data_IF_406615705768
#
_entry.id   IF_406615705768
#
_cell.length_a   1.000
_cell.length_b   1.000
_cell.length_c   1.000
_cell.angle_alpha   90.00
_cell.angle_beta   90.00
_cell.angle_gamma   90.00
#
_symmetry.space_group_name_H-M   'P 1'
#
loop_
_entity.id
_entity.type
_entity.pdbx_description
1 polymer ?
#
# COMPACT_ATOMS: atom_id res chain seq x y z
N UNK A 1 -2.23 2.20 3.69
CA UNK A 1 -2.45 1.89 1.96
C UNK A 1 -2.64 2.77 1.40
N UNK A 2 -1.76 2.54 0.09
CA UNK A 2 -2.01 3.54 -1.14
C UNK A 2 -2.56 2.88 -2.12
N UNK A 3 -3.82 3.84 -2.64
CA UNK A 3 -4.78 3.68 -3.87
C UNK A 3 -4.90 4.89 -4.68
N UNK A 4 -5.15 4.45 -6.33
CA UNK A 4 -5.52 5.40 -7.31
C UNK A 4 -4.91 4.59 -8.46
N UNK A 5 -5.25 5.16 -9.73
CA UNK A 5 -4.83 5.46 -11.06
C UNK A 5 -3.08 4.96 -10.91
N UNK A 6 -2.97 3.86 -11.87
CA UNK A 6 -1.58 3.70 -12.77
C UNK A 6 -1.14 5.43 -13.15
N UNK A 7 0.26 5.22 -12.93
CA UNK A 7 0.82 6.88 -13.14
C UNK A 7 0.50 8.02 -12.39
N UNK A 8 0.17 7.74 -11.01
CA UNK A 8 -0.41 8.90 -10.50
C UNK A 8 0.83 9.29 -9.28
N UNK A 9 1.81 8.31 -9.48
CA UNK A 9 2.68 8.79 -8.58
C UNK A 9 3.03 7.86 -7.14
N UNK A 10 2.43 7.15 -6.78
CA UNK A 10 1.86 6.37 -5.61
C UNK A 10 3.65 6.26 -4.96
N UNK A 11 3.96 5.10 -5.67
CA UNK A 11 5.13 4.64 -5.29
C UNK A 11 6.22 6.53 -4.91
N UNK A 12 5.92 7.14 -6.03
CA UNK A 12 7.21 8.27 -5.61
C UNK A 12 7.03 8.90 -4.68
N UNK A 13 5.49 9.53 -3.94
CA UNK A 13 5.26 10.42 -3.05
C UNK A 13 5.65 9.16 -1.85
N UNK A 14 5.30 7.64 -2.14
CA UNK A 14 5.59 7.18 -0.70
C UNK A 14 7.17 7.32 -0.36
N UNK A 15 8.46 7.24 -1.49
CA UNK A 15 9.58 7.30 -1.51
C UNK A 15 10.01 8.48 -1.00
N UNK A 16 9.29 9.55 -1.71
CA UNK A 16 9.00 11.54 -1.13
C UNK A 16 9.34 11.29 0.81
N UNK A 17 7.98 10.79 0.89
CA UNK A 17 7.61 10.99 2.09
C UNK A 17 8.42 10.38 3.65
N UNK A 18 8.98 8.88 2.85
CA UNK A 18 9.49 8.61 4.04
C UNK A 18 11.58 9.27 3.38
N UNK A 19 11.44 9.68 2.93
CA UNK A 19 12.92 9.93 2.30
C UNK A 19 14.12 8.60 2.11
N UNK A 20 13.42 7.61 2.19
CA UNK A 20 14.19 6.31 2.40
C UNK A 20 13.83 5.54 1.03
N UNK A 21 14.91 4.44 0.31
CA UNK A 21 14.72 3.80 -0.83
C UNK A 21 14.30 2.76 0.05
N UNK A 22 13.21 2.59 -0.15
CA UNK A 22 11.98 1.59 0.21
C UNK A 22 12.61 0.32 -0.64
N UNK A 23 12.85 0.29 -1.25
CA UNK A 23 13.07 -0.35 -2.71
C UNK A 23 14.95 -0.68 -2.96
N UNK A 24 15.93 -0.66 -1.71
CA UNK A 24 16.90 -1.16 -2.03
C UNK A 24 18.04 -2.08 -2.85
N UNK A 25 17.58 -2.74 -3.33
CA UNK A 25 18.03 -4.04 -4.49
C UNK A 25 17.03 -3.88 -5.78
N UNK A 26 16.37 -2.33 -5.96
CA UNK A 26 16.26 -2.17 -7.39
C UNK A 26 17.22 -1.78 -8.25
N UNK A 27 17.86 -2.66 -8.92
CA UNK A 27 18.85 -2.25 -9.98
C UNK A 27 17.86 -1.45 -10.82
N UNK A 28 17.89 -0.29 -11.12
CA UNK A 28 17.43 0.77 -11.94
C UNK A 28 17.62 0.21 -13.36
N UNK A 29 16.57 -0.71 -13.68
CA UNK A 29 17.00 -0.71 -15.11
C UNK A 29 15.89 -0.23 -15.98
N UNK A 30 16.65 0.22 -17.20
CA UNK A 30 16.34 1.57 -18.28
C UNK A 30 14.59 1.31 -18.12
N UNK A 31 14.04 3.07 -18.01
CA UNK A 31 12.74 3.37 -17.83
C UNK A 31 11.97 2.59 -18.65
N UNK A 32 12.12 1.57 -19.68
CA UNK A 32 10.94 0.82 -20.29
C UNK A 32 10.56 -0.77 -19.33
N UNK A 33 11.47 -1.00 -18.17
CA UNK A 33 10.94 -1.68 -17.30
C UNK A 33 10.12 -1.38 -15.87
N UNK A 34 9.85 0.16 -16.15
CA UNK A 34 9.50 0.63 -14.44
C UNK A 34 7.92 0.42 -13.82
N UNK A 35 7.19 -0.35 -14.53
CA UNK A 35 5.81 -0.89 -14.02
C UNK A 35 5.17 -2.36 -14.20
N UNK A 36 6.01 -2.98 -13.41
CA UNK A 36 5.41 -4.66 -12.83
C UNK A 36 3.93 -3.95 -12.86
N UNK A 37 3.24 -4.90 -13.52
CA UNK A 37 1.57 -3.91 -13.36
C UNK A 37 1.32 -5.00 -12.05
N UNK A 38 1.22 -4.51 -10.93
CA UNK A 38 1.15 -5.27 -9.52
C UNK A 38 -0.50 -5.71 -9.97
N UNK A 39 -0.61 -7.52 -10.45
CA UNK A 39 -1.65 -7.77 -10.46
C UNK A 39 -2.41 -8.37 -8.76
N UNK A 40 -1.81 -8.36 -8.03
CA UNK A 40 -2.03 -8.69 -6.53
C UNK A 40 -1.99 -7.68 -5.56
N UNK A 41 -2.30 -7.21 -4.59
CA UNK A 41 -2.07 -5.91 -3.41
C UNK A 41 -0.59 -7.19 -3.07
N UNK A 42 0.20 -6.03 -2.63
CA UNK A 42 1.52 -6.11 -2.46
C UNK A 42 1.67 -5.48 -0.93
N UNK A 43 2.46 -5.75 0.30
CA UNK A 43 2.54 -5.32 1.32
C UNK A 43 4.13 -5.18 1.61
N UNK A 44 4.77 -4.06 1.90
CA UNK A 44 6.10 -4.19 1.59
C UNK A 44 6.34 -3.81 3.19
N UNK A 45 7.46 -3.91 4.22
CA UNK A 45 7.30 -3.58 5.68
C UNK A 45 8.76 -3.41 5.51
N UNK A 46 8.44 -2.15 6.23
CA UNK A 46 10.51 -1.67 6.16
C UNK A 46 10.54 -0.87 7.67
N UNK A 47 11.41 -0.92 8.15
CA UNK A 47 11.96 -0.21 9.25
C UNK A 47 12.83 1.07 9.00
N UNK A 48 12.16 1.88 9.45
CA UNK A 48 12.95 3.37 9.61
C UNK A 48 13.24 4.46 11.02
N UNK A 49 14.31 4.90 10.74
CA UNK A 49 14.42 5.58 11.85
C UNK A 49 14.39 7.18 11.75
N UNK A 50 13.49 7.73 11.81
CA UNK A 50 13.02 9.32 11.81
C UNK A 50 13.57 10.12 13.50
N UNK A 51 14.54 10.81 13.18
CA UNK A 51 14.84 11.63 14.27
C UNK A 51 14.77 10.57 16.17
N UNK A 52 15.68 9.79 15.77
CA UNK A 52 15.89 9.02 16.84
C UNK A 52 14.68 7.82 17.17
N UNK A 53 13.54 7.73 16.40
CA UNK A 53 12.08 6.59 16.42
C UNK A 53 12.41 5.71 15.73
N UNK A 54 12.78 4.82 16.31
CA UNK A 54 12.15 3.25 15.06
C UNK A 54 10.53 3.27 14.66
N UNK A 55 10.81 3.56 13.70
CA UNK A 55 9.25 3.21 13.06
C UNK A 55 9.27 1.91 12.52
N UNK A 56 8.21 0.83 12.27
CA UNK A 56 8.20 -0.27 11.64
C UNK A 56 7.00 0.21 10.49
N UNK A 57 7.04 0.39 9.14
CA UNK A 57 6.42 0.92 8.17
C UNK A 57 5.97 0.06 7.53
N UNK A 58 4.34 -0.61 7.16
CA UNK A 58 3.92 -1.16 6.40
C UNK A 58 3.42 -0.67 5.09
N UNK A 59 3.37 -0.63 4.09
CA UNK A 59 2.96 0.00 2.51
C UNK A 59 2.08 -0.82 2.18
N UNK A 60 1.27 -0.98 1.63
CA UNK A 60 0.59 -1.57 1.49
C UNK A 60 0.38 -1.08 -0.16
N UNK A 61 0.97 -1.22 -1.46
CA UNK A 61 0.29 -0.75 -2.70
C UNK A 61 -0.88 -2.16 -3.13
N UNK A 62 -1.72 -0.97 -3.85
CA UNK A 62 -2.92 -1.70 -4.67
C UNK A 62 -2.48 -1.96 -6.07
N UNK A 63 -3.25 -2.83 -6.40
CA UNK A 63 -3.24 -3.27 -8.32
C UNK A 63 -4.09 -2.10 -8.89
N UNK A 64 -3.10 -1.38 -10.30
CA UNK A 64 -3.77 -0.49 -10.97
C UNK A 64 -5.23 -0.32 -10.86
N UNK A 65 -6.34 0.40 -9.56
CA UNK A 65 -7.38 0.86 -10.01
C UNK A 65 -7.48 2.02 -11.45
N UNK A 66 -8.68 1.51 -11.58
CA UNK A 66 -8.88 2.18 -13.03
C UNK A 66 -8.10 1.72 -14.17
N UNK A 67 -6.72 0.64 -14.46
CA UNK A 67 -6.21 0.16 -15.55
C UNK A 67 -6.82 -0.88 -16.14
N UNK A 68 -7.95 -1.29 -15.90
CA UNK A 68 -8.77 -2.44 -16.30
C UNK A 68 -10.47 -2.27 -17.07
N UNK A 69 -10.22 -1.96 -18.34
CA UNK A 69 -11.48 -2.12 -18.83
C UNK A 69 -12.90 -2.32 -17.85
N UNK A 70 -12.59 -3.31 -16.94
CA UNK A 70 -13.57 -3.53 -16.12
C UNK A 70 -13.20 -3.49 -14.96
N UNK A 71 -13.61 -2.26 -14.40
CA UNK A 71 -13.30 -2.02 -13.11
C UNK A 71 -14.18 -2.13 -11.81
N UNK A 72 -15.13 -2.66 -11.91
CA UNK A 72 -16.16 -2.92 -11.11
C UNK A 72 -16.06 -3.74 -9.82
N UNK A 73 -14.67 -4.51 -9.88
CA UNK A 73 -14.91 -5.19 -8.87
C UNK A 73 -13.55 -4.78 -7.82
N UNK A 74 -12.82 -3.43 -8.50
CA UNK A 74 -11.39 -3.49 -8.30
C UNK A 74 -11.57 -3.18 -6.27
N UNK A 75 -12.31 -2.43 -5.80
CA UNK A 75 -12.43 -2.04 -4.71
C UNK A 75 -13.07 -3.25 -3.38
N UNK A 76 -13.71 -3.87 -4.07
CA UNK A 76 -13.45 -5.51 -3.90
C UNK A 76 -12.92 -6.15 -3.09
N UNK A 77 -11.78 -6.31 -3.55
CA UNK A 77 -10.03 -7.08 -3.04
C UNK A 77 -9.36 -6.17 -2.41
N UNK A 78 -9.94 -4.77 -2.03
CA UNK A 78 -9.34 -3.90 -1.57
C UNK A 78 -10.15 -4.05 -0.30
N UNK A 79 -11.31 -3.47 0.05
CA UNK A 79 -12.44 -3.76 1.24
C UNK A 79 -11.98 -5.15 2.02
N UNK A 80 -11.85 -6.42 1.10
CA UNK A 80 -11.36 -7.47 1.73
C UNK A 80 -10.12 -7.89 2.46
N UNK A 81 -8.89 -7.64 1.47
CA UNK A 81 -8.12 -7.50 2.49
C UNK A 81 -7.87 -6.43 3.36
N UNK A 82 -8.21 -5.21 3.76
CA UNK A 82 -8.96 -4.44 4.98
C UNK A 82 -9.49 -5.34 5.88
N UNK A 83 -10.80 -6.25 5.40
CA UNK A 83 -11.47 -7.03 6.18
C UNK A 83 -10.59 -8.00 6.71
N UNK A 84 -9.80 -8.43 6.27
CA UNK A 84 -8.69 -9.63 6.61
C UNK A 84 -7.88 -9.31 7.51
N UNK A 85 -7.15 -8.48 7.29
CA UNK A 85 -6.52 -7.63 7.95
C UNK A 85 -7.01 -7.53 9.20
N UNK A 86 -8.22 -7.08 9.47
CA UNK A 86 -9.04 -6.63 11.36
C UNK A 86 -9.53 -8.09 11.53
N UNK A 87 -9.83 -8.93 10.96
CA UNK A 87 -10.47 -9.99 11.23
C UNK A 87 -9.14 -11.36 11.97
N UNK A 88 -8.06 -11.20 10.77
CA UNK A 88 -6.60 -11.58 11.85
C UNK A 88 -6.04 -10.59 13.41
N UNK A 89 -6.90 -9.46 12.77
CA UNK A 89 -6.20 -8.38 14.59
C UNK A 89 -6.96 -9.39 15.77
N UNK A 90 -8.32 -9.58 15.35
CA UNK A 90 -9.62 -9.42 15.74
C UNK A 90 -9.00 -11.47 16.55
N UNK A 91 -9.20 -12.05 15.62
CA UNK A 91 -8.89 -13.48 16.29
C UNK A 91 -7.57 -13.35 17.03
N UNK A 92 -6.10 -12.50 16.98
CA UNK A 92 -5.24 -12.60 17.74
C UNK A 92 -5.40 -12.15 19.24
N UNK A 93 -6.39 -10.85 19.44
CA UNK A 93 -7.37 -10.69 20.37
C UNK A 93 -8.15 -11.42 21.12
N UNK A 94 -8.81 -12.16 20.28
CA UNK A 94 -9.57 -13.58 20.88
C UNK A 94 -9.15 -14.72 21.53
N UNK A 95 -7.75 -14.39 21.38
CA UNK A 95 -6.94 -16.03 21.58
C UNK A 95 -6.08 -15.82 23.29
N UNK A 96 -5.69 -16.99 23.06
CA UNK A 96 -5.05 -17.01 24.80
C UNK A 96 -4.28 -16.16 24.93
N UNK A 97 -3.48 -16.50 23.76
CA UNK A 97 -1.68 -15.36 23.99
C UNK A 97 -1.85 -14.13 23.43
N UNK A 98 -2.21 -13.48 24.20
CA UNK A 98 -2.47 -11.77 23.98
C UNK A 98 -1.09 -10.73 24.19
N UNK A 99 -0.15 -11.40 24.58
CA UNK A 99 1.04 -10.74 25.26
C UNK A 99 1.60 -10.16 24.02
N UNK A 100 2.10 -10.05 22.70
CA UNK A 100 2.95 -10.01 21.40
C UNK A 100 1.37 -10.03 20.22
N UNK A 101 0.35 -9.38 20.13
CA UNK A 101 0.07 -9.12 19.08
C UNK A 101 0.53 -8.01 18.20
N UNK A 102 0.73 -8.28 17.23
CA UNK A 102 1.41 -7.67 15.96
C UNK A 102 0.29 -6.75 15.37
N UNK A 103 0.53 -5.61 15.23
CA UNK A 103 -0.69 -4.74 14.58
C UNK A 103 -0.48 -4.85 13.41
N UNK A 104 -1.16 -4.90 12.11
CA UNK A 104 -1.02 -5.17 10.70
C UNK A 104 -2.13 -4.54 9.68
N UNK A 105 -2.97 -4.06 10.64
CA UNK A 105 -4.43 -3.32 10.09
C UNK A 105 -3.78 -2.20 9.29
N UNK A 106 -4.55 -1.69 8.44
CA UNK A 106 -4.49 -0.65 7.63
C UNK A 106 -5.05 0.69 8.30
N UNK A 107 -3.80 1.12 8.93
CA UNK A 107 -4.15 2.54 9.63
C UNK A 107 -4.43 4.04 8.70
N UNK A 108 -3.80 3.87 7.56
CA UNK A 108 -4.51 5.03 6.44
C UNK A 108 -4.74 4.43 5.40
N UNK A 109 -5.58 5.38 4.38
CA UNK A 109 -5.52 4.98 2.89
C UNK A 109 -5.13 6.06 2.24
N UNK A 110 -3.97 6.46 1.87
CA UNK A 110 -4.00 7.57 0.53
C UNK A 110 -4.55 7.27 -0.77
N UNK A 111 -5.49 8.11 -0.79
CA UNK A 111 -6.30 7.93 -2.39
C UNK A 111 -6.06 9.34 -2.82
N UNK A 112 -5.46 9.17 -4.51
CA UNK A 112 -4.43 9.39 -5.35
C UNK A 112 -5.92 9.91 -6.50
N UNK A 113 -6.11 11.14 -6.32
CA UNK A 113 -7.30 11.29 -7.48
C UNK A 113 -6.52 12.02 -8.73
N UNK A 114 -7.25 12.01 -9.76
CA UNK A 114 -6.35 12.08 -10.97
C UNK A 114 -6.56 13.94 -11.38
N UNK A 115 -5.47 14.47 -11.81
CA UNK A 115 -5.68 15.56 -11.48
C UNK A 115 -6.54 16.46 -12.93
N UNK A 116 -7.63 15.91 -12.97
CA UNK A 116 -8.08 15.98 -14.37
C UNK A 116 -9.53 17.28 -14.12
N UNK A 117 -9.24 18.50 -13.91
CA UNK A 117 -10.01 19.48 -13.48
C UNK A 117 -11.55 19.53 -13.74
N UNK A 118 -11.83 18.53 -13.87
CA UNK A 118 -13.65 18.14 -14.20
C UNK A 118 -14.07 17.69 -13.05
N UNK A 119 -13.26 17.62 -11.83
CA UNK A 119 -14.24 16.84 -10.95
C UNK A 119 -14.03 15.73 -9.97
N UNK A 120 -14.32 14.85 -9.02
CA UNK A 120 -14.43 13.36 -8.79
C UNK A 120 -14.74 12.91 -10.41
N UNK A 121 -14.28 11.08 -10.28
CA UNK A 121 -14.82 10.46 -11.47
C UNK A 121 -15.65 9.24 -10.38
#
# INVERSE_FOLDING_TARGET
>A
MVVGESGLGKSTLINSLFLTDLYPERVIPGAAEKIERTVQIEASTVEIEERGVKLRLTVVDTPGYGDAINCRDCFKTIISYIDEQFERYLHDESGLNRRHIIDNRVHCCFYFISPFGHGLK
#
